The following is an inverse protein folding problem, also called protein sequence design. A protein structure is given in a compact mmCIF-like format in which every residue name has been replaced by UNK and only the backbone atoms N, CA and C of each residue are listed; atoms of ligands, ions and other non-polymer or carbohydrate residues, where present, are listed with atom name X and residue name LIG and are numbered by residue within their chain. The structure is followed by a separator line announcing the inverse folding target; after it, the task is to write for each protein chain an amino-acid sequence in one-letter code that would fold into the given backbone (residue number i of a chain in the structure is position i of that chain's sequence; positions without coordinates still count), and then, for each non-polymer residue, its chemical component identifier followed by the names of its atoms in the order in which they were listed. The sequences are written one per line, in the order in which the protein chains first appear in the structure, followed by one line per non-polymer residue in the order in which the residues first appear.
data_IF_752050161206
#
_entry.id   IF_752050161206
#
_cell.length_a   1.000
_cell.length_b   1.000
_cell.length_c   1.000
_cell.angle_alpha   90.00
_cell.angle_beta   90.00
_cell.angle_gamma   90.00
#
_symmetry.space_group_name_H-M   'P 1'
#
loop_
_entity.id
_entity.type
_entity.pdbx_description
1 polymer ?
#
# COMPACT_ATOMS: atom_id res chain seq x y z
N UNK A 1 -40.55 -11.46 -91.39
CA UNK A 1 -39.26 -11.95 -90.15
C UNK A 1 -38.01 -11.54 -90.27
N UNK A 2 -37.20 -11.03 -91.22
CA UNK A 2 -36.31 -10.10 -91.25
C UNK A 2 -36.13 -8.90 -90.41
N UNK A 3 -36.84 -8.02 -90.69
CA UNK A 3 -37.61 -6.71 -90.33
C UNK A 3 -37.63 -7.16 -88.56
N UNK A 4 -38.44 -8.12 -88.17
CA UNK A 4 -38.57 -8.31 -86.74
C UNK A 4 -36.91 -8.79 -86.02
N UNK A 5 -36.27 -9.24 -86.53
CA UNK A 5 -34.90 -9.69 -86.22
C UNK A 5 -34.23 -8.57 -85.77
N UNK A 6 -33.88 -7.78 -87.21
CA UNK A 6 -33.23 -6.22 -86.67
C UNK A 6 -33.53 -5.43 -85.78
N UNK A 7 -35.15 -5.53 -85.72
CA UNK A 7 -35.32 -5.05 -84.17
C UNK A 7 -35.37 -5.01 -82.85
N UNK A 8 -35.32 -6.46 -82.92
CA UNK A 8 -35.22 -7.45 -81.67
C UNK A 8 -33.41 -7.22 -81.05
N UNK A 9 -32.48 -7.08 -82.22
CA UNK A 9 -31.27 -6.97 -82.50
C UNK A 9 -31.09 -5.57 -81.88
N UNK A 10 -31.40 -4.29 -82.25
CA UNK A 10 -31.63 -3.08 -81.82
C UNK A 10 -31.85 -3.13 -80.09
N UNK A 11 -32.81 -3.89 -79.87
CA UNK A 11 -33.54 -3.77 -78.81
C UNK A 11 -32.28 -4.23 -77.71
N UNK A 12 -31.94 -5.45 -77.36
CA UNK A 12 -30.84 -5.99 -77.08
C UNK A 12 -29.71 -5.30 -76.83
N UNK A 13 -29.25 -4.76 -77.78
CA UNK A 13 -28.07 -4.07 -77.89
C UNK A 13 -28.08 -2.23 -76.92
N UNK A 14 -29.51 -1.94 -77.31
CA UNK A 14 -29.90 -0.50 -76.59
C UNK A 14 -30.10 -1.69 -74.54
N UNK A 15 -30.59 -2.67 -74.67
CA UNK A 15 -30.95 -3.13 -73.26
C UNK A 15 -29.20 -3.35 -72.61
N UNK A 16 -28.43 -4.02 -72.84
CA UNK A 16 -26.83 -4.24 -73.02
C UNK A 16 -26.60 -2.72 -72.55
N UNK A 17 -26.31 -1.77 -72.98
CA UNK A 17 -25.68 -0.61 -72.86
C UNK A 17 -26.63 0.38 -72.07
N UNK A 18 -27.41 -0.26 -71.34
CA UNK A 18 -28.46 0.22 -70.52
C UNK A 18 -28.15 -0.43 -68.90
N UNK A 19 -27.58 -1.28 -69.11
CA UNK A 19 -27.24 -2.42 -68.29
C UNK A 19 -25.83 -1.72 -67.89
N UNK A 20 -24.84 -1.55 -68.69
CA UNK A 20 -23.37 -1.41 -68.46
C UNK A 20 -23.71 0.41 -67.59
N UNK A 21 -24.70 1.33 -67.83
CA UNK A 21 -24.79 2.55 -67.19
C UNK A 21 -24.97 2.29 -65.88
N UNK A 22 -26.35 1.48 -65.76
CA UNK A 22 -26.70 0.86 -64.47
C UNK A 22 -25.57 0.69 -64.15
N UNK A 23 -24.86 -0.36 -64.20
CA UNK A 23 -23.42 -1.00 -63.17
C UNK A 23 -22.52 0.05 -63.02
N UNK A 24 -22.52 1.21 -64.03
CA UNK A 24 -21.10 2.06 -63.34
C UNK A 24 -21.58 3.42 -62.28
N UNK A 25 -23.12 3.88 -61.90
CA UNK A 25 -23.79 3.89 -60.69
C UNK A 25 -23.51 3.38 -59.91
N UNK A 26 -23.87 1.78 -59.77
CA UNK A 26 -23.65 1.37 -58.25
C UNK A 26 -22.15 0.70 -57.78
N UNK A 27 -21.53 1.08 -58.90
CA UNK A 27 -20.00 1.03 -58.55
C UNK A 27 -19.47 2.59 -57.99
N UNK A 28 -19.89 3.20 -58.65
CA UNK A 28 -19.86 4.88 -57.93
C UNK A 28 -20.19 5.02 -56.65
N UNK A 29 -21.60 4.49 -56.23
CA UNK A 29 -22.21 4.74 -55.04
C UNK A 29 -21.16 4.05 -53.94
N UNK A 30 -21.29 2.77 -54.21
CA UNK A 30 -20.37 1.83 -53.34
C UNK A 30 -18.72 2.80 -52.83
N UNK A 31 -18.20 2.80 -53.88
CA UNK A 31 -16.81 3.77 -53.76
C UNK A 31 -17.29 4.97 -52.70
N UNK A 32 -18.04 5.80 -52.96
CA UNK A 32 -18.58 7.10 -52.00
C UNK A 32 -18.97 6.45 -50.42
N UNK A 33 -19.56 5.46 -50.77
CA UNK A 33 -19.28 5.16 -49.05
C UNK A 33 -18.74 4.51 -48.26
N UNK A 34 -18.04 3.29 -49.17
CA UNK A 34 -16.61 2.97 -49.06
C UNK A 34 -15.34 4.48 -48.37
N UNK A 35 -15.40 4.84 -49.21
CA UNK A 35 -14.63 6.40 -48.53
C UNK A 35 -15.26 7.14 -47.43
N UNK A 36 -16.18 7.17 -47.16
CA UNK A 36 -17.00 7.62 -46.17
C UNK A 36 -16.79 6.83 -44.67
N UNK A 37 -17.03 5.64 -44.67
CA UNK A 37 -16.83 5.02 -43.77
C UNK A 37 -15.36 4.97 -43.11
N UNK A 38 -14.72 4.98 -44.46
CA UNK A 38 -12.57 4.75 -44.05
C UNK A 38 -12.49 6.35 -43.39
N UNK A 39 -13.26 8.12 -43.96
CA UNK A 39 -13.22 8.26 -43.28
C UNK A 39 -13.26 8.63 -41.71
N UNK A 40 -14.68 7.99 -41.58
CA UNK A 40 -15.11 8.19 -40.33
C UNK A 40 -14.03 7.05 -39.47
N UNK A 41 -13.67 5.82 -39.36
CA UNK A 41 -13.07 5.24 -38.90
C UNK A 41 -12.10 6.03 -38.56
N UNK A 42 -11.07 6.71 -39.78
CA UNK A 42 -9.75 7.53 -39.38
C UNK A 42 -9.84 8.31 -38.46
N UNK A 43 -11.28 9.27 -37.93
CA UNK A 43 -11.44 10.23 -37.26
C UNK A 43 -11.86 9.60 -35.73
N UNK A 44 -12.15 8.14 -35.66
CA UNK A 44 -12.60 7.95 -34.68
C UNK A 44 -11.21 7.44 -33.56
N UNK A 45 -10.03 6.69 -34.96
CA UNK A 45 -9.29 6.65 -34.16
C UNK A 45 -8.24 7.55 -33.89
N UNK A 46 -8.19 8.53 -34.64
CA UNK A 46 -7.45 9.92 -34.12
C UNK A 46 -7.89 10.34 -32.95
N UNK A 47 -8.93 10.02 -32.49
CA UNK A 47 -9.69 10.89 -31.25
C UNK A 47 -9.13 9.83 -29.82
N UNK A 48 -9.77 8.55 -30.68
CA UNK A 48 -9.27 7.22 -29.86
C UNK A 48 -7.86 7.49 -29.32
N UNK A 49 -6.46 7.86 -30.30
CA UNK A 49 -5.27 7.95 -30.19
C UNK A 49 -4.83 9.46 -29.10
N UNK A 50 -5.71 10.68 -29.00
CA UNK A 50 -5.67 12.21 -28.53
C UNK A 50 -6.08 11.15 -27.07
N UNK A 51 -7.25 10.77 -26.96
CA UNK A 51 -7.27 10.33 -25.56
C UNK A 51 -6.40 9.22 -24.59
N UNK A 52 -5.45 8.11 -25.51
CA UNK A 52 -4.75 7.70 -24.90
C UNK A 52 -3.71 8.69 -24.75
N UNK A 53 -3.71 9.74 -25.45
CA UNK A 53 -2.19 10.24 -25.12
C UNK A 53 -2.34 11.70 -23.94
N UNK A 54 -3.23 11.55 -24.10
CA UNK A 54 -4.22 12.71 -22.66
C UNK A 54 -4.24 11.63 -21.67
N UNK A 55 -4.36 10.64 -21.28
CA UNK A 55 -4.41 9.51 -20.41
C UNK A 55 -2.80 9.48 -19.93
N UNK A 56 -2.90 8.91 -20.76
CA UNK A 56 -0.82 9.30 -20.84
C UNK A 56 -0.13 9.76 -19.79
N UNK A 57 -0.61 10.95 -20.56
CA UNK A 57 0.02 12.05 -19.75
C UNK A 57 -0.18 12.36 -18.54
N UNK A 58 -1.59 12.46 -18.12
CA UNK A 58 -1.98 12.60 -16.59
C UNK A 58 -1.91 11.49 -15.74
N UNK A 59 -1.49 10.45 -16.44
CA UNK A 59 -0.60 8.75 -15.59
C UNK A 59 0.48 9.33 -15.29
N UNK A 60 1.47 9.98 -15.98
CA UNK A 60 2.60 10.32 -15.74
C UNK A 60 2.98 11.43 -14.78
N UNK A 61 1.79 12.39 -15.09
CA UNK A 61 1.60 13.35 -14.12
C UNK A 61 1.71 12.90 -12.44
N UNK A 62 0.19 12.31 -12.94
CA UNK A 62 0.27 11.87 -11.06
C UNK A 62 1.15 10.81 -10.91
N UNK A 63 2.19 9.82 -11.54
CA UNK A 63 2.67 8.73 -11.51
C UNK A 63 4.02 9.79 -10.21
N UNK A 64 4.53 10.57 -11.52
CA UNK A 64 5.45 11.57 -10.75
C UNK A 64 5.26 12.46 -9.68
N UNK A 65 3.99 13.19 -9.50
CA UNK A 65 3.37 13.56 -8.42
C UNK A 65 3.64 12.77 -7.06
N UNK A 66 2.90 11.33 -7.18
CA UNK A 66 3.48 10.57 -6.02
C UNK A 66 4.63 9.92 -5.70
N UNK A 67 5.56 9.71 -6.79
CA UNK A 67 7.01 9.19 -6.45
C UNK A 67 7.46 10.65 -5.18
N UNK A 68 7.36 12.42 -6.10
CA UNK A 68 8.20 13.21 -5.07
C UNK A 68 7.62 13.24 -3.89
N UNK A 69 6.17 12.64 -3.82
CA UNK A 69 5.34 12.83 -2.41
C UNK A 69 5.90 11.69 -1.60
N UNK A 70 6.45 10.45 -2.17
CA UNK A 70 6.73 9.75 -1.99
C UNK A 70 8.40 9.63 -0.95
N UNK A 71 9.24 10.61 -2.00
CA UNK A 71 10.60 10.86 -1.22
C UNK A 71 10.54 11.92 -0.60
N UNK A 72 9.87 13.13 -0.69
CA UNK A 72 9.82 13.54 0.45
C UNK A 72 9.43 13.35 2.14
N UNK A 73 8.26 12.27 1.89
CA UNK A 73 8.28 11.50 3.21
C UNK A 73 8.97 10.33 3.29
N UNK A 74 9.56 10.30 2.85
CA UNK A 74 10.83 9.26 2.84
C UNK A 74 12.07 10.33 4.08
N UNK A 75 12.23 11.28 3.48
CA UNK A 75 13.25 12.12 3.46
C UNK A 75 12.80 12.49 5.13
N UNK A 76 11.34 13.14 5.06
CA UNK A 76 10.80 13.41 6.38
C UNK A 76 11.16 12.20 7.56
N UNK A 77 10.93 10.88 7.02
CA UNK A 77 11.34 9.83 8.47
C UNK A 77 12.37 9.78 8.60
N UNK A 78 13.84 9.90 7.44
CA UNK A 78 14.77 9.72 7.97
C UNK A 78 15.19 10.97 8.25
N UNK A 79 14.90 11.79 8.66
CA UNK A 79 15.10 12.82 9.72
C UNK A 79 14.54 12.45 11.09
N UNK A 80 13.15 12.37 11.46
CA UNK A 80 12.88 11.81 12.24
C UNK A 80 13.53 10.66 12.98
N UNK A 81 14.12 9.69 12.14
CA UNK A 81 14.93 8.32 12.46
C UNK A 81 15.97 9.09 13.44
N UNK A 82 16.60 9.98 12.06
CA UNK A 82 17.84 10.34 13.05
C UNK A 82 17.96 10.95 14.08
N UNK A 83 17.25 12.09 14.37
CA UNK A 83 16.80 12.69 16.22
C UNK A 83 16.20 11.52 16.87
N UNK A 84 15.62 10.19 16.83
CA UNK A 84 15.44 9.43 17.68
C UNK A 84 17.20 8.85 17.88
N UNK A 85 17.70 8.61 16.85
CA UNK A 85 18.86 7.55 17.20
C UNK A 85 19.70 8.70 17.88
N UNK A 86 19.86 10.07 17.48
CA UNK A 86 20.36 10.93 18.45
C UNK A 86 19.66 11.11 20.22
N UNK A 87 18.53 11.30 20.27
CA UNK A 87 18.04 10.84 21.63
C UNK A 87 18.53 9.18 22.19
N UNK A 88 18.28 8.46 21.56
CA UNK A 88 18.64 7.23 22.25
C UNK A 88 20.22 7.14 22.72
N UNK A 89 21.14 7.93 22.14
CA UNK A 89 22.70 8.13 22.06
C UNK A 89 22.86 9.20 23.38
N UNK A 90 21.87 9.41 23.59
CA UNK A 90 22.10 10.91 24.85
C UNK A 90 21.40 9.80 25.90
N UNK A 91 20.77 9.30 26.08
CA UNK A 91 19.94 8.58 27.05
C UNK A 91 20.83 7.09 27.41
N UNK A 92 21.66 6.59 26.21
CA UNK A 92 22.31 5.38 26.61
C UNK A 92 23.84 6.01 27.32
N UNK A 93 24.10 7.37 26.90
CA UNK A 93 25.51 8.06 27.40
C UNK A 93 24.78 8.07 29.26
N UNK A 94 23.76 8.70 29.55
CA UNK A 94 23.39 9.16 30.77
C UNK A 94 23.54 7.88 31.95
N UNK A 95 22.56 6.64 31.10
CA UNK A 95 22.29 5.61 31.96
C UNK A 95 23.68 5.17 32.10
N UNK A 96 24.70 5.73 31.43
CA UNK A 96 26.42 4.90 31.68
C UNK A 96 26.91 5.96 33.20
N UNK A 97 26.49 7.26 32.68
CA UNK A 97 27.28 8.07 34.01
C UNK A 97 26.49 7.74 35.16
N UNK A 98 25.18 7.38 35.01
CA UNK A 98 24.06 7.22 36.21
C UNK A 98 24.90 5.44 36.79
N UNK A 99 25.25 4.55 35.87
CA UNK A 99 25.46 3.08 36.56
C UNK A 99 27.08 3.16 37.53
N UNK A 100 28.06 4.28 36.78
CA UNK A 100 29.23 4.40 37.14
C UNK A 100 29.22 5.46 39.09
N UNK A 101 28.07 6.12 38.59
CA UNK A 101 27.50 6.56 40.01
C UNK A 101 27.25 5.96 40.86
N UNK A 102 26.52 5.01 40.99
CA UNK A 102 26.06 4.01 41.79
C UNK A 102 27.16 3.10 41.97
N UNK A 103 27.65 2.81 41.24
CA UNK A 103 28.86 2.30 41.55
C UNK A 103 30.04 2.79 42.58
N UNK A 104 30.55 4.09 42.07
CA UNK A 104 30.85 5.17 43.17
C UNK A 104 30.06 5.02 44.76
N UNK A 105 28.98 5.53 44.60
CA UNK A 105 28.15 5.29 46.31
C UNK A 105 28.37 3.55 46.80
N UNK A 106 28.14 3.01 45.79
CA UNK A 106 28.56 1.45 46.54
C UNK A 106 29.70 1.59 46.76
N UNK A 107 30.62 1.84 46.49
CA UNK A 107 31.81 1.56 47.00
C UNK A 107 32.62 2.61 47.94
N UNK A 108 31.69 3.30 48.45
CA UNK A 108 32.27 4.57 49.28
C UNK A 108 31.24 4.11 50.35
N UNK A 109 30.00 3.29 50.20
CA UNK A 109 29.30 2.98 51.40
C UNK A 109 29.91 1.81 51.87
N UNK A 110 30.76 0.69 51.15
CA UNK A 110 31.61 0.01 51.51
C UNK A 110 32.97 0.13 52.22
N UNK A 111 33.44 0.77 52.16
CA UNK A 111 35.12 1.85 52.71
C UNK A 111 33.95 2.22 54.35
N UNK A 112 33.07 2.66 54.49
CA UNK A 112 32.27 3.60 55.61
C UNK A 112 32.08 2.50 56.59
N UNK A 113 31.65 0.97 56.29
CA UNK A 113 31.49 0.11 57.32
C UNK A 113 32.33 -0.71 57.51
N UNK A 114 33.87 -0.65 57.03
CA UNK A 114 35.00 -1.33 57.47
C UNK A 114 36.01 -0.64 58.50
N UNK A 115 35.61 0.62 58.67
CA UNK A 115 35.53 1.72 59.86
C UNK A 115 34.87 1.63 61.59
N UNK A 116 34.08 1.25 60.80
CA UNK A 116 32.94 1.32 62.22
C UNK A 116 32.24 0.42 62.52
N UNK A 117 32.26 -1.19 62.26
CA UNK A 117 31.08 -2.79 62.41
C UNK A 117 32.58 -3.31 63.00
N UNK A 118 33.58 -3.07 64.09
CA UNK A 118 33.61 -4.81 64.60
C UNK A 118 32.74 -5.16 65.99
N UNK A 119 31.50 -3.78 66.20
CA UNK A 119 30.84 -5.01 67.48
C UNK A 119 29.59 -4.33 66.79
N UNK A 120 28.60 -5.23 66.59
CA UNK A 120 27.09 -4.87 66.44
C UNK A 120 26.56 -6.23 66.07
N UNK A 121 26.23 -7.45 66.82
CA UNK A 121 25.80 -9.10 66.49
C UNK A 121 24.36 -8.57 65.36
N UNK A 122 24.50 -9.81 65.12
CA UNK A 122 22.95 -10.68 64.19
C UNK A 122 21.79 -10.26 64.65
N UNK A 123 21.34 -9.40 63.45
CA UNK A 123 19.69 -9.80 62.99
C UNK A 123 19.71 -9.84 61.98
N UNK A 124 20.10 -11.52 60.67
CA UNK A 124 19.65 -11.83 59.84
C UNK A 124 17.81 -11.73 59.22
N UNK A 125 17.55 -10.55 59.27
CA UNK A 125 15.90 -10.41 58.91
C UNK A 125 16.04 -11.31 57.56
N UNK A 126 15.25 -12.76 57.91
CA UNK A 126 15.25 -13.35 55.98
C UNK A 126 14.07 -12.74 55.51
N UNK A 127 14.70 -11.91 54.40
CA UNK A 127 13.53 -11.63 53.31
C UNK A 127 12.87 -12.64 52.97
N UNK A 128 11.69 -12.60 53.33
CA UNK A 128 10.84 -13.51 52.32
C UNK A 128 11.11 -13.60 50.92
N UNK A 129 11.12 -14.33 50.37
CA UNK A 129 11.11 -14.44 48.99
C UNK A 129 9.70 -13.67 48.85
N UNK A 130 10.23 -12.67 48.08
CA UNK A 130 8.92 -11.75 47.46
C UNK A 130 8.29 -12.61 46.30
N UNK A 131 7.55 -13.36 46.08
CA UNK A 131 6.62 -14.48 45.35
C UNK A 131 6.67 -13.74 44.37
N UNK A 132 7.45 -13.81 43.09
CA UNK A 132 7.01 -13.58 41.41
C UNK A 132 5.63 -13.65 41.40
N UNK A 133 5.43 -12.43 41.30
CA UNK A 133 4.16 -12.57 40.65
C UNK A 133 3.91 -13.51 39.58
N UNK A 134 3.25 -14.37 39.21
CA UNK A 134 2.94 -15.33 38.52
C UNK A 134 2.34 -13.93 37.40
N UNK A 135 3.17 -13.92 36.56
CA UNK A 135 2.61 -13.27 34.99
C UNK A 135 1.51 -14.37 34.80
N UNK A 136 0.30 -14.39 34.89
CA UNK A 136 -0.54 -14.93 34.36
C UNK A 136 0.45 -14.91 32.95
N UNK A 137 0.21 -16.13 32.38
CA UNK A 137 -0.04 -16.70 30.83
C UNK A 137 -1.17 -16.29 30.35
N UNK A 138 -1.89 -15.56 30.62
CA UNK A 138 -3.30 -15.09 29.86
C UNK A 138 -3.34 -14.87 27.86
N UNK A 139 -2.26 -16.16 27.37
CA UNK A 139 -3.12 -16.60 26.15
C UNK A 139 -3.07 -15.53 25.27
N UNK A 140 -2.55 -15.03 24.63
CA UNK A 140 -2.61 -14.62 22.96
C UNK A 140 -3.70 -15.26 22.34
N UNK A 141 -3.81 -16.65 22.96
CA UNK A 141 -5.11 -17.28 22.16
C UNK A 141 -6.32 -16.38 22.46
N UNK A 142 -6.88 -15.70 23.88
CA UNK A 142 -7.93 -15.31 24.70
C UNK A 142 -7.90 -13.83 23.54
N UNK A 143 -7.22 -13.12 23.20
CA UNK A 143 -7.25 -11.61 22.67
C UNK A 143 -8.05 -12.44 20.93
N UNK A 144 -7.16 -13.13 20.47
CA UNK A 144 -8.01 -13.78 19.18
C UNK A 144 -9.09 -14.20 19.56
N UNK A 145 -9.61 -14.85 20.43
CA UNK A 145 -10.83 -15.26 20.30
C UNK A 145 -12.39 -14.15 20.64
N UNK A 146 -11.50 -13.48 21.25
CA UNK A 146 -11.93 -12.06 21.24
C UNK A 146 -12.64 -11.43 20.35
N UNK A 147 -11.66 -11.04 19.45
CA UNK A 147 -11.43 -10.50 18.03
C UNK A 147 -12.03 -11.02 16.83
N UNK A 148 -12.24 -12.72 17.17
CA UNK A 148 -13.26 -13.75 16.14
C UNK A 148 -14.81 -13.12 16.91
N UNK A 149 -14.77 -13.22 17.79
CA UNK A 149 -16.41 -12.53 18.46
C UNK A 149 -16.56 -11.57 18.04
N UNK A 150 -15.64 -10.68 17.56
CA UNK A 150 -16.40 -9.04 17.00
C UNK A 150 -16.19 -8.16 18.08
N UNK A 151 -15.62 -8.32 18.79
CA UNK A 151 -15.43 -6.89 19.91
C UNK A 151 -14.35 -6.06 19.28
N UNK A 152 -14.40 -4.93 19.62
CA UNK A 152 -13.55 -3.90 19.71
C UNK A 152 -12.03 -3.68 19.95
N UNK A 153 -11.34 -3.40 20.12
CA UNK A 153 -10.10 -3.56 20.13
C UNK A 153 -9.91 -3.27 21.67
N UNK A 154 -10.91 -2.07 22.06
CA UNK A 154 -10.78 -1.29 23.03
C UNK A 154 -11.75 -2.05 24.34
N UNK A 155 -12.17 -2.86 23.89
CA UNK A 155 -13.09 -3.88 24.95
C UNK A 155 -12.37 -4.85 25.11
N UNK A 156 -10.93 -5.43 23.88
CA UNK A 156 -10.17 -6.66 24.51
C UNK A 156 -9.47 -6.16 25.22
N UNK A 157 -9.09 -4.81 24.98
CA UNK A 157 -8.00 -3.93 26.31
C UNK A 157 -8.53 -4.45 27.30
N UNK A 158 -9.44 -3.64 27.49
CA UNK A 158 -10.21 -3.82 29.25
C UNK A 158 -10.14 -4.76 29.74
N UNK A 159 -10.58 -6.11 28.89
CA UNK A 159 -10.74 -7.25 29.09
C UNK A 159 -9.44 -8.12 29.60
N UNK A 160 -8.45 -7.78 28.54
CA UNK A 160 -7.39 -8.11 28.97
C UNK A 160 -5.95 -7.94 29.25
N UNK A 161 -6.62 -7.02 29.72
CA UNK A 161 -5.29 -6.20 30.66
C UNK A 161 -4.01 -5.82 29.81
N UNK A 162 -4.35 -5.52 28.44
CA UNK A 162 -3.50 -5.60 27.45
C UNK A 162 -3.66 -3.97 27.10
N UNK A 163 -2.44 -3.30 26.65
CA UNK A 163 -2.61 -2.24 25.46
C UNK A 163 -3.17 -2.25 24.26
N UNK A 164 -4.19 -1.61 23.46
CA UNK A 164 -4.63 -1.70 22.31
C UNK A 164 -3.36 -1.98 20.97
N UNK A 165 -2.48 -1.22 21.09
CA UNK A 165 -1.34 -1.57 20.39
C UNK A 165 -0.45 -3.18 20.34
N UNK A 166 -0.71 -3.67 21.65
CA UNK A 166 -0.58 -5.18 22.05
C UNK A 166 -0.98 -6.03 21.59
N UNK A 167 -2.63 -5.54 21.56
CA UNK A 167 -3.24 -6.52 20.76
C UNK A 167 -3.29 -6.44 18.97
N UNK A 168 -3.20 -4.94 18.34
CA UNK A 168 -3.25 -5.10 16.99
C UNK A 168 -1.56 -5.96 16.96
N UNK A 169 -0.41 -6.23 17.31
CA UNK A 169 0.68 -6.57 17.40
C UNK A 169 -0.02 -8.21 17.00
N UNK A 170 -0.55 -8.42 18.30
CA UNK A 170 -0.56 -9.96 18.25
C UNK A 170 -1.64 -10.43 17.24
N UNK A 171 -2.57 -9.35 17.13
CA UNK A 171 -3.76 -9.71 15.67
C UNK A 171 -3.18 -10.41 14.14
N UNK A 172 -2.28 -8.96 14.53
CA UNK A 172 -0.78 -8.74 12.83
C UNK A 172 -0.15 -10.31 12.77
N UNK A 173 0.79 -10.42 14.12
CA UNK A 173 1.34 -11.72 13.70
C UNK A 173 0.94 -13.35 13.49
N UNK A 174 -0.66 -13.23 13.75
CA UNK A 174 -1.71 -14.37 13.32
C UNK A 174 -2.08 -14.17 12.12
N UNK A 175 -2.27 -13.29 11.26
CA UNK A 175 -2.66 -13.08 9.91
C UNK A 175 -1.46 -13.17 9.07
N UNK A 176 -0.01 -13.17 9.22
CA UNK A 176 0.61 -13.84 8.75
C UNK A 176 1.65 -14.80 8.61
N UNK A 177 0.60 -15.87 9.75
CA UNK A 177 0.99 -17.31 9.37
C UNK A 177 -0.58 -17.64 8.15
#
# INVERSE_FOLDING_TARGET
MEKLILIIGIFISIFSLLLILFSKDKKKTNILNNNEISNELELEYRDLKNQILDLTREFNRTANFNTNLLDEKTAYLNEIREDIDEKIMKINKLLTDSEILCRRLEKEKTKGITKTQKETNQKIIKLKPQKKEKRNLINNDMVFEYFQNGLSLSEIAEKTDKSVGEIEFIIGLRKLR
#
